data_IF_182801595961
#
_entry.id   IF_182801595961
#
_cell.length_a   1.000
_cell.length_b   1.000
_cell.length_c   1.000
_cell.angle_alpha   90.00
_cell.angle_beta   90.00
_cell.angle_gamma   90.00
#
_symmetry.space_group_name_H-M   'P 1'
#
loop_
_entity.id
_entity.type
_entity.pdbx_description
1 polymer ?
#
# COMPACT_ATOMS: atom_id res chain seq x y z
N UNK A 1 -19.59 13.54 16.62
CA UNK A 1 -18.15 12.61 17.02
C UNK A 1 -17.00 13.18 16.64
N UNK A 2 -16.07 13.64 16.86
CA UNK A 2 -15.13 14.62 16.08
C UNK A 2 -13.87 13.28 15.90
N UNK A 3 -13.36 12.47 14.65
CA UNK A 3 -12.58 12.10 14.67
C UNK A 3 -11.36 12.34 13.92
N UNK A 4 -10.36 12.23 14.63
CA UNK A 4 -8.83 12.75 13.71
C UNK A 4 -8.67 11.17 13.65
N UNK A 5 -7.56 11.00 12.14
CA UNK A 5 -7.04 10.54 11.57
C UNK A 5 -5.38 10.21 11.39
N UNK A 6 -4.59 9.90 12.15
CA UNK A 6 -2.95 10.42 11.71
C UNK A 6 -2.43 9.17 10.36
N UNK A 7 -1.95 10.10 9.28
CA UNK A 7 -1.64 9.49 7.92
C UNK A 7 -2.48 9.35 7.13
N UNK A 8 -2.16 10.08 6.32
CA UNK A 8 -2.94 10.67 4.32
C UNK A 8 -2.59 9.14 3.28
N UNK A 9 -1.77 8.51 3.98
CA UNK A 9 -1.57 7.24 3.13
C UNK A 9 -2.68 6.29 2.57
N UNK A 10 -2.94 5.74 1.40
CA UNK A 10 -4.52 5.09 1.36
C UNK A 10 -5.10 4.49 2.35
N UNK A 11 -4.51 4.03 3.35
CA UNK A 11 -5.45 3.54 4.30
C UNK A 11 -6.26 4.66 5.32
N UNK A 12 -5.85 5.71 5.64
CA UNK A 12 -5.89 6.97 6.19
C UNK A 12 -7.01 7.74 5.57
N UNK A 13 -6.69 7.49 3.88
CA UNK A 13 -7.66 8.50 2.89
C UNK A 13 -8.60 7.30 3.07
N UNK A 14 -8.79 5.84 3.08
CA UNK A 14 -9.74 5.47 2.66
C UNK A 14 -10.73 5.40 3.78
N UNK A 15 -10.50 5.38 5.19
CA UNK A 15 -11.32 5.33 6.57
C UNK A 15 -12.27 6.84 6.25
N UNK A 16 -11.04 7.96 5.93
CA UNK A 16 -11.71 9.25 5.93
C UNK A 16 -13.10 9.60 4.90
N UNK A 17 -12.72 8.80 3.86
CA UNK A 17 -13.78 7.99 2.60
C UNK A 17 -14.98 7.45 3.67
N UNK A 18 -14.62 6.75 3.94
CA UNK A 18 -15.34 5.54 4.45
C UNK A 18 -16.38 6.32 5.21
N UNK A 19 -15.96 6.86 6.50
CA UNK A 19 -16.37 7.83 7.62
C UNK A 19 -17.29 8.61 7.07
N UNK A 20 -16.71 9.71 5.68
CA UNK A 20 -17.48 10.14 5.64
C UNK A 20 -18.92 10.55 4.90
N UNK A 21 -18.94 8.54 3.95
CA UNK A 21 -20.40 8.39 3.51
C UNK A 21 -20.89 7.66 4.85
N UNK A 22 -20.72 8.00 5.62
CA UNK A 22 -21.55 7.96 7.30
C UNK A 22 -21.65 9.45 7.52
N UNK A 23 -21.67 10.00 6.99
CA UNK A 23 -21.70 11.94 7.34
C UNK A 23 -20.67 12.50 9.05
N UNK A 24 -19.87 11.14 8.79
CA UNK A 24 -18.87 11.74 9.64
C UNK A 24 -17.39 12.39 9.02
N UNK A 25 -17.18 13.76 9.23
CA UNK A 25 -16.39 14.18 8.39
C UNK A 25 -14.84 13.86 9.41
N UNK A 26 -14.42 13.51 9.45
CA UNK A 26 -13.05 13.58 10.39
C UNK A 26 -11.77 13.97 9.47
N UNK A 27 -11.01 15.01 10.85
CA UNK A 27 -9.62 15.59 10.08
C UNK A 27 -8.28 14.87 10.23
N UNK A 28 -7.81 14.88 9.04
CA UNK A 28 -6.76 14.06 8.48
C UNK A 28 -5.74 15.03 8.67
N UNK A 29 -4.23 14.26 9.78
CA UNK A 29 -2.83 15.40 10.03
C UNK A 29 -2.24 14.20 9.10
N UNK A 30 -1.47 14.92 8.17
CA UNK A 30 -0.41 14.39 7.40
C UNK A 30 1.15 15.21 7.73
N UNK A 31 1.92 14.60 8.39
CA UNK A 31 3.47 14.96 8.17
C UNK A 31 4.30 15.81 7.43
N UNK A 32 3.80 14.85 5.65
CA UNK A 32 4.93 15.82 4.72
C UNK A 32 3.50 16.02 3.56
N UNK A 33 3.48 15.39 2.69
CA UNK A 33 1.92 15.32 1.74
C UNK A 33 1.01 14.22 1.24
N UNK A 34 -0.10 13.81 0.91
CA UNK A 34 -0.60 12.51 0.71
C UNK A 34 -0.20 11.26 0.18
N UNK A 35 -0.48 10.42 0.26
CA UNK A 35 0.04 9.59 -0.53
C UNK A 35 2.18 9.58 -0.65
N UNK A 36 2.72 10.48 0.08
CA UNK A 36 4.07 11.02 -0.04
C UNK A 36 4.86 9.62 -0.05
N UNK A 37 4.59 8.51 0.82
CA UNK A 37 5.01 7.24 1.52
C UNK A 37 4.76 5.99 0.32
N UNK A 38 4.99 5.10 0.98
CA UNK A 38 4.47 3.36 0.12
C UNK A 38 3.01 3.84 -0.38
N UNK A 39 2.36 4.33 -0.28
CA UNK A 39 0.79 4.77 -1.19
C UNK A 39 1.41 5.19 -2.27
N UNK A 40 2.21 6.31 -2.41
CA UNK A 40 2.16 7.13 -3.86
C UNK A 40 3.46 6.27 -4.46
N UNK A 41 4.24 5.43 -3.68
CA UNK A 41 5.65 4.60 -4.72
C UNK A 41 5.32 3.38 -5.01
N UNK A 42 3.98 2.60 -4.80
CA UNK A 42 3.44 1.28 -4.86
C UNK A 42 3.17 0.92 -6.08
N UNK A 43 3.44 -0.44 -6.77
CA UNK A 43 3.49 -0.78 -8.12
C UNK A 43 1.56 -0.32 -8.76
N UNK A 44 0.45 -0.77 -7.36
CA UNK A 44 -0.70 -0.36 -7.58
C UNK A 44 -1.82 -1.51 -7.98
N UNK A 45 -0.80 -2.85 -7.92
CA UNK A 45 -1.27 -4.05 -8.06
C UNK A 45 -2.10 -4.81 -7.30
N UNK A 46 -3.43 -5.25 -7.71
CA UNK A 46 -3.96 -5.88 -7.07
C UNK A 46 -4.81 -7.17 -7.72
N UNK A 47 -4.73 -7.70 -6.32
CA UNK A 47 -5.60 -9.82 -6.61
C UNK A 47 -5.91 -9.79 -6.01
N UNK A 48 -7.46 -10.73 -5.84
CA UNK A 48 -8.65 -10.63 -5.64
C UNK A 48 -8.40 -12.30 -4.95
N UNK A 49 -7.59 -13.23 -5.24
CA UNK A 49 -7.93 -14.79 -5.02
C UNK A 49 -6.42 -15.22 -4.42
N UNK A 50 -5.30 -14.19 -4.47
CA UNK A 50 -3.98 -14.83 -3.94
C UNK A 50 -3.54 -14.58 -2.52
N UNK A 51 -4.71 -14.00 -1.88
CA UNK A 51 -5.00 -14.94 0.09
C UNK A 51 -5.94 -15.97 0.30
N UNK A 52 -6.16 -17.35 -0.86
CA UNK A 52 -6.91 -18.18 -0.40
C UNK A 52 -6.27 -18.69 0.37
N UNK A 53 -7.49 -19.39 1.81
CA UNK A 53 -7.12 -19.96 2.42
C UNK A 53 -6.02 -19.35 3.97
N UNK A 54 -5.56 -17.68 3.54
CA UNK A 54 -5.05 -16.96 4.25
C UNK A 54 -6.24 -16.19 5.55
N UNK A 55 -5.96 -16.02 6.62
CA UNK A 55 -6.35 -15.06 7.50
C UNK A 55 -7.44 -14.04 6.70
N UNK A 56 -6.40 -13.39 5.67
CA UNK A 56 -6.09 -12.17 4.61
C UNK A 56 -7.87 -12.09 3.64
N UNK A 57 -8.08 -13.64 3.26
CA UNK A 57 -9.03 -13.82 2.13
C UNK A 57 -9.81 -13.05 2.27
N UNK A 58 -10.65 -13.40 3.28
CA UNK A 58 -11.84 -12.02 3.04
C UNK A 58 -11.57 -10.59 2.74
N UNK A 59 -10.81 -10.14 3.54
CA UNK A 59 -10.25 -8.51 3.90
C UNK A 59 -10.09 -8.34 2.13
N UNK A 60 -9.57 -9.54 1.24
CA UNK A 60 -8.94 -8.88 -0.34
C UNK A 60 -9.90 -9.21 -0.71
N UNK A 61 -10.70 -9.96 -1.07
CA UNK A 61 -12.29 -10.65 -1.91
C UNK A 61 -12.62 -8.95 -1.65
N UNK A 62 -13.34 -8.63 -0.52
CA UNK A 62 -13.83 -7.65 -0.20
C UNK A 62 -13.45 -6.22 -0.68
N UNK A 63 -11.92 -5.96 -0.84
CA UNK A 63 -11.54 -5.01 -1.25
C UNK A 63 -11.43 -4.96 -2.89
N UNK A 64 -10.97 -5.96 -3.21
CA UNK A 64 -11.02 -6.14 -4.77
C UNK A 64 -12.27 -5.32 -5.42
N UNK A 65 -13.21 -6.50 -4.59
CA UNK A 65 -14.81 -6.24 -5.40
C UNK A 65 -15.16 -4.76 -4.83
N UNK A 66 -14.71 -3.56 -3.97
CA UNK A 66 -14.64 -2.36 -3.18
C UNK A 66 -14.26 -1.60 -4.48
N UNK A 67 -13.11 -1.99 -5.06
CA UNK A 67 -12.08 -1.44 -6.34
C UNK A 67 -12.74 -0.93 -7.46
N UNK A 68 -13.74 -1.70 -7.71
CA UNK A 68 -14.35 -2.01 -8.82
C UNK A 68 -15.80 -0.91 -8.43
N UNK A 69 -16.27 -0.91 -7.84
CA UNK A 69 -17.07 0.34 -7.11
C UNK A 69 -16.79 1.44 -7.30
N UNK A 70 -15.79 1.62 -6.88
CA UNK A 70 -15.27 3.15 -6.38
C UNK A 70 -15.01 3.54 -7.92
N UNK A 71 -14.68 2.98 -9.01
CA UNK A 71 -14.54 3.57 -9.90
C UNK A 71 -15.35 4.46 -10.81
N UNK A 72 -16.67 4.09 -10.43
CA UNK A 72 -17.69 4.45 -10.73
C UNK A 72 -18.04 6.12 -9.72
N UNK A 73 -17.85 5.73 -8.13
CA UNK A 73 -18.06 6.53 -7.22
C UNK A 73 -17.08 8.14 -7.14
N UNK A 74 -16.00 7.49 -7.24
CA UNK A 74 -14.73 8.77 -7.03
C UNK A 74 -14.40 9.13 -8.89
N UNK A 75 -15.21 10.34 -8.62
CA UNK A 75 -15.01 11.56 -9.82
C UNK A 75 -13.86 11.39 -10.70
N UNK A 76 -13.16 10.69 -10.27
CA UNK A 76 -11.47 11.41 -10.86
C UNK A 76 -10.76 9.58 -11.71
N UNK A 77 -10.21 9.88 -12.76
CA UNK A 77 -9.74 8.76 -13.44
C UNK A 77 -8.19 8.75 -12.89
N UNK A 78 -7.86 7.83 -11.83
CA UNK A 78 -6.83 7.20 -11.17
C UNK A 78 -5.95 6.02 -12.51
N UNK A 79 -6.27 5.61 -13.40
CA UNK A 79 -6.25 4.48 -13.71
C UNK A 79 -6.19 3.50 -13.86
N UNK A 80 -7.36 2.98 -13.25
CA UNK A 80 -7.78 1.64 -12.90
C UNK A 80 -8.30 0.73 -14.34
N UNK A 81 -7.54 -0.44 -14.02
CA UNK A 81 -8.00 -1.22 -15.60
C UNK A 81 -7.89 -3.00 -14.76
N UNK A 82 -8.90 -4.20 -15.50
CA UNK A 82 -8.45 -5.25 -15.10
C UNK A 82 -6.91 -5.39 -16.08
N UNK A 83 -6.11 -6.03 -15.51
CA UNK A 83 -5.10 -6.87 -16.32
C UNK A 83 -5.06 -8.31 -16.09
N UNK A 84 -4.46 -9.28 -17.43
CA UNK A 84 -3.72 -10.33 -17.36
C UNK A 84 -2.46 -10.42 -16.51
N UNK A 85 -1.61 -11.31 -15.88
CA UNK A 85 -0.74 -11.50 -15.02
C UNK A 85 -0.07 -12.40 -15.17
N UNK A 86 1.32 -12.44 -15.48
CA UNK A 86 1.84 -13.73 -15.50
C UNK A 86 2.94 -13.90 -14.64
N UNK A 87 3.37 -15.08 -14.43
CA UNK A 87 4.65 -15.22 -13.88
C UNK A 87 5.73 -15.59 -15.19
N UNK A 88 7.27 -14.95 -14.73
CA UNK A 88 8.12 -15.39 -15.52
C UNK A 88 9.40 -15.55 -14.94
N UNK A 89 10.10 -16.96 -15.69
CA UNK A 89 11.49 -16.80 -15.55
C UNK A 89 12.77 -16.46 -16.16
N UNK A 90 13.67 -15.63 -15.25
CA UNK A 90 14.67 -15.20 -15.72
C UNK A 90 15.98 -15.78 -15.05
N UNK A 91 17.24 -15.92 -15.75
CA UNK A 91 18.52 -15.81 -14.84
C UNK A 91 19.01 -15.57 -15.45
N UNK A 92 20.42 -14.50 -14.67
CA UNK A 92 21.80 -14.71 -15.55
C UNK A 92 22.90 -15.50 -15.80
N UNK A 93 22.59 -16.47 -15.46
CA UNK A 93 23.34 -17.67 -15.00
C UNK A 93 22.84 -19.17 -15.96
N UNK A 94 21.62 -19.04 -16.56
CA UNK A 94 20.99 -20.27 -17.46
C UNK A 94 20.41 -19.56 -18.52
N UNK A 95 20.32 -19.75 -19.53
CA UNK A 95 19.34 -19.73 -20.89
C UNK A 95 17.94 -20.21 -20.46
N UNK A 96 16.96 -20.17 -20.86
CA UNK A 96 15.78 -20.88 -21.35
C UNK A 96 15.80 -21.11 -22.47
N UNK A 97 15.28 -22.39 -22.88
CA UNK A 97 14.50 -22.75 -23.83
C UNK A 97 13.53 -21.95 -24.69
N UNK A 98 13.33 -21.46 -25.79
CA UNK A 98 12.35 -20.69 -25.79
C UNK A 98 10.96 -21.23 -25.70
N UNK A 99 10.20 -20.87 -25.25
CA UNK A 99 8.73 -21.18 -24.61
C UNK A 99 7.67 -21.26 -26.12
N UNK A 100 6.85 -22.34 -25.73
CA UNK A 100 5.74 -22.30 -27.10
C UNK A 100 4.57 -21.99 -26.08
N UNK A 101 3.51 -21.19 -26.65
CA UNK A 101 2.18 -20.90 -25.63
C UNK A 101 2.41 -19.24 -25.30
N UNK A 102 2.43 -19.22 -23.89
CA UNK A 102 2.47 -18.01 -23.08
C UNK A 102 3.25 -17.30 -23.47
N UNK A 103 4.39 -17.43 -23.78
CA UNK A 103 5.91 -16.69 -24.00
C UNK A 103 5.24 -15.92 -25.61
N UNK A 104 4.22 -16.22 -26.23
CA UNK A 104 3.75 -15.15 -27.25
C UNK A 104 2.55 -13.99 -26.69
N UNK A 105 1.95 -14.52 -25.11
CA UNK A 105 0.86 -13.68 -24.81
C UNK A 105 1.79 -11.88 -24.32
N UNK A 106 2.44 -12.13 -24.22
CA UNK A 106 2.94 -10.61 -24.18
C UNK A 106 4.28 -10.05 -24.63
N UNK A 107 3.41 -9.46 -26.07
CA UNK A 107 4.53 -9.23 -27.35
C UNK A 107 5.93 -8.31 -27.45
N UNK A 108 5.80 -7.63 -26.08
CA UNK A 108 6.94 -6.75 -25.95
C UNK A 108 8.11 -7.25 -25.00
N UNK A 109 8.08 -8.77 -24.87
CA UNK A 109 8.85 -9.43 -24.39
C UNK A 109 10.48 -9.77 -24.53
N UNK A 110 11.65 -9.24 -24.62
CA UNK A 110 12.93 -10.29 -24.81
C UNK A 110 12.55 -11.75 -24.72
N UNK A 111 13.32 -12.52 -25.93
CA UNK A 111 13.26 -13.97 -25.83
C UNK A 111 14.31 -14.51 -24.46
N UNK A 112 15.29 -13.96 -24.22
CA UNK A 112 15.82 -13.96 -22.35
C UNK A 112 14.94 -14.76 -21.28
N UNK A 113 13.94 -14.30 -21.14
CA UNK A 113 13.36 -14.91 -20.21
C UNK A 113 11.72 -15.80 -20.62
N UNK A 114 11.06 -16.57 -20.00
CA UNK A 114 10.18 -17.32 -20.36
C UNK A 114 8.94 -16.86 -19.58
N UNK A 115 7.84 -16.33 -20.08
CA UNK A 115 6.70 -17.20 -19.58
C UNK A 115 6.61 -18.32 -19.34
N UNK A 116 5.99 -18.97 -18.05
CA UNK A 116 5.56 -20.19 -18.03
C UNK A 116 4.23 -20.19 -16.92
N UNK A 117 3.42 -19.46 -16.62
CA UNK A 117 2.08 -19.44 -15.90
C UNK A 117 1.58 -18.08 -15.92
N UNK A 118 0.34 -18.44 -16.04
CA UNK A 118 -1.11 -17.20 -15.72
C UNK A 118 -0.93 -17.18 -14.17
N UNK A 119 -0.58 -15.96 -13.70
CA UNK A 119 -1.29 -15.94 -12.45
C UNK A 119 -2.53 -15.53 -12.00
N UNK A 120 -3.48 -15.01 -12.97
CA UNK A 120 -4.56 -14.38 -12.86
C UNK A 120 -5.23 -13.71 -13.87
N UNK A 121 -5.85 -13.56 -14.50
CA UNK A 121 -6.68 -12.91 -15.50
C UNK A 121 -7.73 -11.73 -15.11
N UNK A 122 -8.18 -11.19 -15.95
CA UNK A 122 -8.96 -9.74 -15.72
C UNK A 122 -10.05 -9.76 -14.93
N UNK A 123 -10.55 -11.78 -14.56
CA UNK A 123 -11.74 -11.35 -13.43
C UNK A 123 -10.88 -11.60 -11.93
N UNK A 124 -9.64 -11.70 -12.17
CA UNK A 124 -9.31 -11.68 -10.81
C UNK A 124 -8.17 -10.81 -10.11
N UNK A 125 -7.79 -10.02 -11.03
CA UNK A 125 -6.08 -9.28 -11.11
C UNK A 125 -6.73 -7.90 -11.92
N UNK A 126 -5.82 -7.15 -11.20
CA UNK A 126 -6.20 -5.51 -11.67
C UNK A 126 -5.08 -4.48 -11.35
N UNK A 127 -5.19 -3.13 -11.87
CA UNK A 127 -4.30 -2.42 -11.19
C UNK A 127 -4.92 -0.76 -11.86
N UNK A 128 -4.40 -0.11 -10.79
CA UNK A 128 -4.35 1.69 -10.26
C UNK A 128 -3.25 2.40 -10.39
N UNK A 129 -3.04 3.61 -10.79
CA UNK A 129 -1.93 4.58 -10.17
C UNK A 129 -1.87 4.54 -8.58
N UNK A 130 -1.41 4.07 -7.93
CA UNK A 130 -1.27 4.64 -6.58
C UNK A 130 -1.81 5.35 -5.90
N UNK A 131 -0.97 6.50 -6.45
CA UNK A 131 -0.91 7.68 -5.95
C UNK A 131 -2.19 8.75 -6.30
N UNK A 132 -2.55 8.65 -7.56
CA UNK A 132 -3.86 9.05 -7.82
C UNK A 132 -5.09 8.34 -7.43
N UNK A 133 -5.19 7.24 -6.88
CA UNK A 133 -5.86 6.73 -6.54
C UNK A 133 -6.35 7.18 -4.56
N UNK A 134 -5.24 7.10 -3.99
CA UNK A 134 -4.65 7.24 -2.66
C UNK A 134 -5.73 8.86 -2.59
N UNK A 135 -4.94 9.78 -3.88
CA UNK A 135 -5.83 10.87 -3.70
C UNK A 135 -7.19 11.54 -4.30
N UNK A 136 -7.57 11.02 -4.91
CA UNK A 136 -8.88 10.57 -5.12
C UNK A 136 -9.73 10.40 -3.91
N UNK A 137 -8.87 9.32 -3.43
CA UNK A 137 -10.15 8.74 -2.09
C UNK A 137 -9.94 10.28 -1.20
N UNK A 138 -8.82 10.56 -0.83
CA UNK A 138 -8.84 12.08 0.29
C UNK A 138 -9.76 13.03 -0.71
N UNK A 139 -9.64 13.02 -1.74
CA UNK A 139 -10.55 14.13 -2.58
C UNK A 139 -12.10 14.29 -2.33
N UNK A 140 -12.54 13.15 -2.47
CA UNK A 140 -14.26 12.57 -1.95
C UNK A 140 -14.65 12.96 -0.68
N UNK A 141 -13.56 12.32 0.30
CA UNK A 141 -13.18 12.65 1.63
C UNK A 141 -13.64 14.14 1.55
N UNK A 142 -12.76 14.92 1.81
CA UNK A 142 -12.47 16.36 1.90
C UNK A 142 -14.14 17.17 1.37
N UNK A 143 -14.55 16.86 -0.12
CA UNK A 143 -15.68 17.33 -0.59
C UNK A 143 -16.98 16.62 0.09
N UNK A 144 -16.93 15.78 1.05
CA UNK A 144 -17.93 15.61 1.64
C UNK A 144 -17.71 15.65 3.74
N UNK A 145 -17.10 16.72 3.65
CA UNK A 145 -16.76 17.33 5.10
C UNK A 145 -15.90 17.19 5.73
N UNK A 146 -14.71 16.12 5.48
CA UNK A 146 -13.64 15.98 5.71
C UNK A 146 -12.49 16.63 5.52
N UNK A 147 -11.16 17.10 6.35
CA UNK A 147 -10.44 17.88 6.41
C UNK A 147 -8.85 17.63 6.61
N UNK A 148 -8.47 18.05 5.53
CA UNK A 148 -7.05 17.83 5.82
C UNK A 148 -5.89 18.79 6.00
N UNK A 149 -5.04 18.40 7.01
CA UNK A 149 -4.01 19.32 7.93
C UNK A 149 -3.01 18.61 7.95
N UNK A 150 -1.91 19.36 7.50
CA UNK A 150 -0.61 19.44 7.35
C UNK A 150 0.17 19.52 8.83
N UNK A 151 0.64 18.59 9.53
CA UNK A 151 1.13 19.02 10.59
C UNK A 151 2.07 18.10 11.38
N UNK A 152 2.98 17.93 12.54
CA UNK A 152 3.49 16.75 13.12
C UNK A 152 2.98 16.60 14.33
N UNK A 153 1.93 15.26 14.51
CA UNK A 153 1.50 14.68 15.68
C UNK A 153 2.75 14.42 16.89
N UNK A 154 2.67 14.73 17.70
CA UNK A 154 3.72 14.68 18.81
C UNK A 154 2.99 13.86 20.26
N UNK A 155 1.86 13.77 20.35
CA UNK A 155 1.70 12.90 21.31
C UNK A 155 -0.34 12.90 21.16
N UNK A 156 -0.75 12.02 21.50
CA UNK A 156 -2.18 11.56 22.07
C UNK A 156 -2.80 11.95 23.47
N UNK A 157 -3.12 12.20 23.94
CA UNK A 157 -4.07 12.78 24.84
C UNK A 157 -5.02 12.13 25.20
N UNK A 158 -5.14 11.63 26.81
CA UNK A 158 -6.49 11.04 27.18
C UNK A 158 -6.54 11.16 28.15
N UNK A 159 -8.09 11.11 28.60
CA UNK A 159 -8.37 11.10 30.16
C UNK A 159 -8.20 10.17 31.23
N UNK A 160 -7.45 10.16 32.27
CA UNK A 160 -6.53 9.18 32.86
C UNK A 160 -7.82 8.23 34.04
N UNK A 161 -9.17 9.12 34.13
CA UNK A 161 -10.05 8.82 34.75
C UNK A 161 -10.81 7.87 33.97
N UNK A 162 -11.24 8.26 32.49
CA UNK A 162 -11.84 7.42 31.78
C UNK A 162 -10.90 6.74 30.80
N UNK A 163 -9.96 6.22 30.96
CA UNK A 163 -8.81 5.89 29.78
C UNK A 163 -9.10 6.32 28.73
N UNK A 164 -9.80 7.01 28.13
CA UNK A 164 -10.37 7.70 26.85
C UNK A 164 -9.74 9.01 26.21
N UNK A 165 -9.21 8.66 24.63
CA UNK A 165 -9.01 9.30 23.71
C UNK A 165 -9.68 11.26 24.01
N UNK A 166 -8.85 12.07 24.49
CA UNK A 166 -9.40 13.51 24.63
C UNK A 166 -9.24 14.42 23.15
N UNK A 167 -8.21 14.01 22.72
CA UNK A 167 -6.94 14.62 21.06
C UNK A 167 -5.78 14.19 21.25
N UNK A 168 -5.39 14.87 20.36
CA UNK A 168 -4.16 14.72 20.10
C UNK A 168 -3.20 16.40 20.03
N UNK A 169 -1.70 16.41 20.31
CA UNK A 169 -0.88 17.78 19.76
C UNK A 169 -0.80 17.64 18.88
N UNK A 170 -0.34 18.78 18.02
CA UNK A 170 0.15 18.91 16.37
C UNK A 170 0.88 20.27 16.63
N UNK A 171 1.90 20.08 16.49
CA UNK A 171 2.79 21.22 15.91
C UNK A 171 2.51 22.30 17.16
N UNK A 172 2.93 21.71 18.54
CA UNK A 172 2.57 22.35 19.83
C UNK A 172 0.93 23.01 20.28
N UNK A 173 -0.18 22.53 19.40
CA UNK A 173 -1.36 23.16 19.26
C UNK A 173 -2.17 21.76 19.60
N UNK A 174 -3.19 22.13 20.80
CA UNK A 174 -3.78 20.58 21.00
C UNK A 174 -5.21 20.71 20.32
N UNK A 175 -5.75 19.33 19.60
CA UNK A 175 -7.14 19.22 18.82
C UNK A 175 -7.82 18.04 19.61
N UNK A 176 -8.82 18.55 20.05
CA UNK A 176 -9.73 17.95 20.77
C UNK A 176 -10.74 16.42 19.91
N UNK A 177 -10.39 15.26 20.25
CA UNK A 177 -11.11 14.58 19.44
C UNK A 177 -11.51 13.47 20.24
N UNK A 178 -13.18 13.07 20.08
CA UNK A 178 -13.62 11.43 20.25
C UNK A 178 -13.14 10.23 20.33
N UNK A 179 -12.14 10.22 19.30
CA UNK A 179 -11.57 9.03 18.65
C UNK A 179 -10.32 9.22 17.66
N UNK A 180 -9.25 8.52 17.49
CA UNK A 180 -8.01 8.96 16.97
C UNK A 180 -7.93 7.40 16.17
N UNK A 181 -7.55 7.58 14.67
CA UNK A 181 -7.05 6.39 14.25
C UNK A 181 -5.51 6.54 13.69
N UNK A 182 -4.55 5.86 14.24
CA UNK A 182 -3.16 5.39 13.82
C UNK A 182 -3.44 4.73 12.20
N UNK A 183 -2.57 5.92 11.58
CA UNK A 183 -2.93 4.80 10.02
C UNK A 183 -1.49 5.67 9.31
N UNK A 184 -0.37 5.62 9.85
CA UNK A 184 1.08 5.79 9.67
C UNK A 184 1.96 5.19 8.72
N UNK A 185 1.51 3.97 8.49
CA UNK A 185 2.11 2.74 7.64
C UNK A 185 2.97 2.36 8.58
N UNK A 186 4.40 2.40 8.49
CA UNK A 186 5.32 1.68 8.92
C UNK A 186 6.29 3.27 9.82
N UNK A 187 5.65 4.20 10.16
CA UNK A 187 5.51 5.10 11.15
C UNK A 187 4.69 4.67 12.27
N UNK A 188 3.98 4.24 12.36
CA UNK A 188 3.41 3.47 13.32
C UNK A 188 4.42 2.93 14.37
N UNK A 189 5.16 2.79 14.44
CA UNK A 189 6.12 2.49 15.13
C UNK A 189 6.48 3.35 16.10
N UNK A 190 5.87 4.64 15.97
CA UNK A 190 6.21 6.26 16.56
C UNK A 190 4.75 6.53 17.40
N UNK A 191 4.07 5.53 16.97
CA UNK A 191 3.02 5.87 17.91
C UNK A 191 3.21 4.87 19.10
N UNK A 192 3.74 4.04 19.37
CA UNK A 192 4.19 2.72 20.47
C UNK A 192 4.53 3.70 21.41
N UNK A 193 4.98 4.85 21.49
CA UNK A 193 5.19 6.03 22.89
C UNK A 193 3.98 6.49 23.43
N UNK A 194 3.03 6.50 22.53
CA UNK A 194 1.52 6.70 22.55
C UNK A 194 0.17 6.05 23.30
N UNK A 195 0.71 4.77 22.69
CA UNK A 195 -0.34 3.29 22.90
C UNK A 195 0.19 2.37 23.05
N UNK A 196 -0.08 1.28 23.82
CA UNK A 196 0.23 -0.39 23.56
C UNK A 196 0.04 -0.19 22.24
N UNK A 197 0.76 -0.48 21.34
CA UNK A 197 0.49 -1.02 20.17
C UNK A 197 1.78 -1.95 19.54
N UNK A 198 1.24 -3.33 18.95
CA UNK A 198 2.71 -4.17 18.36
C UNK A 198 3.65 -3.22 17.67
N UNK A 199 4.87 -4.26 17.66
CA UNK A 199 5.64 -3.56 16.67
C UNK A 199 5.72 -3.26 15.29
N UNK A 200 5.67 -2.54 15.08
CA UNK A 200 5.80 -1.98 13.18
C UNK A 200 6.83 -1.84 12.56
N UNK A 201 7.53 -2.82 11.53
CA UNK A 201 8.54 -2.69 11.23
C UNK A 201 8.47 -2.10 9.53
N UNK A 202 9.68 -1.42 9.43
CA UNK A 202 9.69 -0.82 7.75
C UNK A 202 10.52 -1.93 6.56
N UNK A 203 10.02 -2.76 6.31
CA UNK A 203 10.74 -3.37 4.88
C UNK A 203 11.12 -2.75 3.99
N UNK A 204 12.42 -1.99 3.75
CA UNK A 204 12.58 -1.23 2.54
C UNK A 204 12.32 -1.55 1.35
N UNK A 205 12.22 -1.18 0.11
CA UNK A 205 11.97 -1.45 -1.30
C UNK A 205 12.68 -0.32 -2.47
N UNK A 206 13.15 -0.75 -3.57
CA UNK A 206 13.35 0.48 -4.52
C UNK A 206 12.72 0.15 -6.08
N UNK A 207 11.95 0.86 -6.73
CA UNK A 207 11.40 0.93 -7.71
C UNK A 207 12.16 2.24 -8.83
N UNK A 208 11.79 1.64 -9.72
CA UNK A 208 11.65 2.61 -10.94
C UNK A 208 10.77 2.83 -11.49
N UNK A 209 10.59 3.73 -12.40
CA UNK A 209 9.43 4.24 -13.08
C UNK A 209 9.55 4.27 -14.60
N UNK A 210 9.37 3.99 -15.46
CA UNK A 210 9.42 4.14 -17.05
C UNK A 210 8.90 4.75 -17.65
N UNK A 211 9.32 5.34 -18.73
CA UNK A 211 8.40 6.03 -19.62
C UNK A 211 8.77 5.37 -21.55
N UNK A 212 8.75 4.25 -21.87
CA UNK A 212 8.50 3.51 -22.91
C UNK A 212 8.30 4.48 -24.34
N UNK A 213 9.21 4.81 -25.11
CA UNK A 213 8.40 5.39 -26.53
C UNK A 213 7.48 4.51 -27.29
N UNK A 214 7.41 3.43 -27.05
CA UNK A 214 6.23 2.45 -27.96
C UNK A 214 5.46 1.95 -26.91
N UNK A 215 3.89 1.56 -27.01
CA UNK A 215 3.24 1.53 -26.15
C UNK A 215 3.48 -0.04 -26.03
N UNK A 216 3.70 -0.47 -24.37
CA UNK A 216 3.21 -1.98 -23.98
C UNK A 216 1.63 -1.75 -23.94
N UNK A 217 1.81 -3.71 -23.82
CA UNK A 217 0.21 -4.02 -23.26
C UNK A 217 -0.01 -4.41 -21.65
N UNK A 218 -1.05 -4.24 -21.11
CA UNK A 218 -1.57 -3.79 -20.04
C UNK A 218 -0.69 -5.03 -18.76
N UNK A 219 -0.23 -6.09 -19.46
CA UNK A 219 -0.24 -7.56 -18.89
C UNK A 219 1.39 -7.20 -17.35
N UNK A 220 0.32 -7.44 -16.18
CA UNK A 220 1.61 -7.54 -14.96
C UNK A 220 2.53 -8.68 -15.19
N UNK A 221 3.53 -8.38 -14.89
CA UNK A 221 5.04 -9.34 -14.83
C UNK A 221 5.06 -9.75 -12.83
N UNK A 222 5.55 -10.89 -12.48
CA UNK A 222 6.37 -11.50 -11.67
C UNK A 222 7.18 -11.79 -12.08
N UNK A 223 8.44 -11.27 -11.59
CA UNK A 223 9.48 -12.58 -12.10
C UNK A 223 10.17 -13.50 -11.12
N UNK A 224 10.86 -14.19 -10.98
CA UNK A 224 11.48 -15.76 -10.75
C UNK A 224 13.00 -15.46 -11.56
N UNK A 225 14.00 -14.32 -10.55
CA UNK A 225 14.27 -14.21 -10.61
C UNK A 225 15.88 -14.37 -10.36
N UNK A 226 16.93 -15.04 -11.08
CA UNK A 226 18.24 -15.61 -10.69
C UNK A 226 19.36 -14.65 -10.88
N UNK A 227 19.96 -13.87 -9.72
CA UNK A 227 21.37 -12.86 -10.32
C UNK A 227 22.24 -13.84 -10.60
N UNK A 228 23.79 -13.45 -10.66
CA UNK A 228 25.15 -13.41 -11.37
C UNK A 228 25.27 -14.47 -9.61
N UNK A 229 25.18 -14.33 -8.41
CA UNK A 229 25.22 -14.63 -7.21
C UNK A 229 24.51 -15.85 -7.43
N UNK A 230 23.51 -16.01 -8.24
CA UNK A 230 22.39 -17.77 -8.10
C UNK A 230 21.69 -17.11 -6.68
N UNK A 231 21.60 -15.65 -6.29
CA UNK A 231 20.88 -14.74 -4.91
C UNK A 231 19.04 -15.15 -6.28
N UNK A 232 17.88 -15.42 -5.48
CA UNK A 232 16.84 -15.50 -5.79
C UNK A 232 15.92 -14.28 -5.55
N UNK A 233 15.19 -13.28 -6.95
CA UNK A 233 14.32 -11.81 -6.49
C UNK A 233 13.03 -12.12 -7.26
N UNK A 234 12.06 -11.57 -6.48
CA UNK A 234 10.67 -11.44 -7.43
C UNK A 234 10.40 -9.72 -7.08
N UNK A 235 11.22 -9.44 -8.92
CA UNK A 235 11.20 -8.61 -9.39
C UNK A 235 9.35 -8.52 -9.96
N UNK A 236 8.53 -7.40 -9.68
CA UNK A 236 7.80 -7.12 -10.01
C UNK A 236 7.08 -5.77 -11.43
N UNK A 237 6.78 -6.18 -12.39
CA UNK A 237 6.22 -5.09 -13.67
C UNK A 237 5.40 -5.22 -14.17
N UNK A 238 4.92 -3.49 -13.85
CA UNK A 238 3.15 -3.43 -13.72
C UNK A 238 3.34 -2.32 -14.53
N UNK A 239 3.03 -2.08 -15.92
CA UNK A 239 2.50 -1.76 -17.07
C UNK A 239 1.06 -0.28 -16.66
N UNK A 240 1.45 0.89 -16.87
CA UNK A 240 0.47 1.74 -15.90
C UNK A 240 -0.88 1.95 -17.44
N UNK A 241 -1.94 2.69 -16.77
CA UNK A 241 -2.51 3.28 -17.78
C UNK A 241 -1.96 4.63 -18.60
N UNK A 242 -1.60 5.24 -17.74
CA UNK A 242 -1.13 6.33 -18.67
C UNK A 242 0.14 5.97 -19.04
N UNK A 243 0.67 4.89 -19.59
CA UNK A 243 1.60 4.39 -20.29
C UNK A 243 3.14 4.36 -19.59
N UNK A 244 3.29 4.49 -18.46
CA UNK A 244 4.16 4.49 -17.73
C UNK A 244 4.57 2.76 -17.31
N UNK A 245 5.70 2.10 -16.66
CA UNK A 245 5.78 0.64 -16.96
C UNK A 245 6.34 0.85 -15.39
N UNK A 246 5.89 0.82 -14.16
CA UNK A 246 6.32 0.48 -13.01
C UNK A 246 7.18 -0.75 -12.47
N UNK A 247 8.50 -0.85 -12.62
CA UNK A 247 9.19 -2.00 -11.90
C UNK A 247 9.80 -1.65 -10.17
N UNK A 248 9.72 -2.73 -9.76
CA UNK A 248 9.79 -2.48 -8.46
C UNK A 248 10.94 -4.46 -7.77
N UNK A 249 12.03 -4.25 -6.96
CA UNK A 249 12.47 -5.43 -6.55
C UNK A 249 13.62 -4.85 -5.66
N UNK A 250 13.94 -6.00 -5.35
CA UNK A 250 16.01 -5.58 -4.15
C UNK A 250 15.36 -4.56 -2.86
N UNK A 251 15.33 -5.65 -2.02
CA UNK A 251 15.51 -4.67 -0.67
C UNK A 251 16.24 -4.10 -0.39
N UNK A 252 16.62 -3.27 0.70
CA UNK A 252 17.39 -2.46 1.60
C UNK A 252 17.24 -2.63 3.19
N UNK A 253 18.52 -2.77 3.81
CA UNK A 253 18.43 -3.11 5.17
C UNK A 253 18.75 -1.71 6.02
N UNK A 254 18.34 -0.37 5.47
CA UNK A 254 18.52 0.92 5.71
C UNK A 254 17.53 1.00 7.01
N UNK A 255 18.11 1.27 8.33
CA UNK A 255 16.83 1.92 9.44
C UNK A 255 15.50 2.94 9.06
N UNK A 256 14.22 2.55 9.06
CA UNK A 256 13.24 3.52 8.83
C UNK A 256 13.97 4.76 9.45
N UNK A 257 13.47 5.72 8.59
CA UNK A 257 13.79 7.42 9.26
C UNK A 257 12.98 7.49 9.83
N UNK A 258 12.86 9.08 10.91
CA UNK A 258 12.27 9.39 11.34
C UNK A 258 10.63 10.20 10.73
N UNK A 259 11.38 10.83 9.47
CA UNK A 259 10.78 11.48 8.59
C UNK A 259 10.37 10.98 7.58
N UNK A 260 9.46 10.78 7.15
CA UNK A 260 9.06 10.09 5.61
C UNK A 260 10.17 10.85 4.38
N UNK A 261 9.94 12.23 4.28
CA UNK A 261 11.22 12.68 3.50
C UNK A 261 12.50 12.79 3.60
N UNK A 262 13.21 11.93 4.91
CA UNK A 262 14.29 11.60 4.78
C UNK A 262 14.44 10.27 4.18
N UNK A 263 14.06 9.22 3.50
CA UNK A 263 14.11 8.00 3.13
C UNK A 263 14.94 8.49 1.57
N UNK A 264 15.98 8.41 1.67
CA UNK A 264 17.33 7.65 0.96
C UNK A 264 16.61 6.53 -0.26
N UNK A 265 17.06 7.11 -1.60
CA UNK A 265 17.58 5.99 -2.39
C UNK A 265 18.45 5.21 -3.04
N UNK A 266 18.84 4.52 -2.81
CA UNK A 266 20.07 3.78 -3.90
C UNK A 266 20.20 3.61 -4.88
N UNK A 267 20.88 4.53 -5.54
CA UNK A 267 20.91 4.46 -7.09
C UNK A 267 21.52 3.07 -7.71
N UNK A 268 22.12 2.38 -7.12
CA UNK A 268 22.56 0.79 -7.40
C UNK A 268 21.90 0.36 -7.23
N UNK A 269 20.64 0.24 -6.74
CA UNK A 269 19.60 -0.93 -6.04
C UNK A 269 18.65 -0.16 -7.68
N UNK A 270 18.57 0.57 -7.81
CA UNK A 270 17.40 1.92 -9.02
C UNK A 270 18.29 1.54 -10.50
N UNK A 271 19.59 1.18 -10.48
CA UNK A 271 19.88 0.93 -11.62
C UNK A 271 20.27 -0.48 -12.13
N UNK A 272 20.20 -1.57 -11.05
CA UNK A 272 20.59 -2.78 -10.97
C UNK A 272 18.54 -3.07 -11.84
N UNK A 273 17.48 -2.47 -11.23
CA UNK A 273 16.26 -2.39 -11.47
C UNK A 273 16.25 -1.87 -13.24
N UNK A 274 16.93 -0.58 -13.70
CA UNK A 274 17.13 -0.88 -15.11
C UNK A 274 17.93 -1.66 -15.93
N UNK A 275 18.62 -1.99 -15.19
CA UNK A 275 19.25 -3.48 -16.12
C UNK A 275 18.12 -4.51 -16.62
N UNK A 276 17.73 -4.56 -15.55
CA UNK A 276 16.84 -6.09 -15.36
C UNK A 276 16.08 -5.89 -16.15
N UNK A 277 15.39 -4.21 -16.82
CA UNK A 277 13.91 -4.03 -17.46
C UNK A 277 14.49 -3.97 -19.00
N UNK A 278 15.71 -4.26 -19.14
CA UNK A 278 16.43 -4.32 -20.27
C UNK A 278 16.44 -5.50 -20.96
N UNK A 279 16.56 -6.08 -19.46
CA UNK A 279 16.73 -8.22 -20.21
C UNK A 279 15.71 -8.61 -20.28
N UNK A 280 14.70 -8.03 -19.53
CA UNK A 280 13.06 -7.99 -19.68
C UNK A 280 12.73 -7.52 -21.00
N UNK A 281 12.52 -6.93 -21.85
CA UNK A 281 12.38 -5.87 -22.42
C UNK A 281 13.20 -5.09 -23.49
N UNK A 282 13.39 -5.06 -24.85
CA UNK A 282 14.30 -4.15 -25.56
C UNK A 282 13.46 -2.78 -25.62
N UNK A 283 12.14 -3.00 -25.68
CA UNK A 283 11.64 -1.76 -25.52
C UNK A 283 11.19 -0.83 -23.76
N UNK A 284 11.99 -1.58 -23.05
CA UNK A 284 12.10 -1.13 -21.61
C UNK A 284 13.79 -0.66 -21.47
N UNK A 285 14.38 -1.03 -21.97
CA UNK A 285 15.91 -0.67 -22.10
C UNK A 285 16.41 0.10 -22.46
N UNK A 286 15.28 0.95 -23.85
CA UNK A 286 15.28 2.50 -24.41
C UNK A 286 14.49 3.18 -23.90
N UNK A 287 13.73 2.62 -22.85
CA UNK A 287 13.29 3.58 -21.77
C UNK A 287 13.35 4.45 -20.94
N UNK A 288 12.86 6.06 -21.28
CA UNK A 288 13.68 6.83 -20.25
C UNK A 288 12.95 6.81 -18.75
N UNK A 289 13.90 6.76 -17.48
CA UNK A 289 13.80 6.42 -16.59
C UNK A 289 13.11 7.54 -15.96
N UNK A 290 11.63 7.84 -15.64
CA UNK A 290 11.39 8.46 -15.39
C UNK A 290 11.22 9.81 -13.74
N UNK A 291 11.38 8.22 -12.64
CA UNK A 291 11.68 8.22 -11.29
C UNK A 291 12.42 7.25 -10.72
N UNK A 292 13.04 7.61 -10.01
CA UNK A 292 14.18 6.55 -9.13
C UNK A 292 13.03 6.61 -7.29
N UNK A 293 12.50 5.81 -6.53
CA UNK A 293 11.95 5.27 -5.95
C UNK A 293 12.63 4.90 -4.62
N UNK A 294 12.35 4.92 -3.49
CA UNK A 294 12.58 4.38 -2.39
C UNK A 294 11.30 3.85 -1.12
N UNK A 295 10.90 3.49 -0.74
CA UNK A 295 9.81 3.55 0.27
C UNK A 295 9.48 1.90 1.50
N UNK A 296 9.13 1.77 2.17
CA UNK A 296 9.11 1.04 3.25
C UNK A 296 7.58 0.53 3.37
N UNK A 297 7.86 -0.43 3.07
CA UNK A 297 6.56 -1.22 3.48
C UNK A 297 6.25 -1.82 4.84
N UNK A 298 5.18 -1.60 5.42
CA UNK A 298 4.73 -1.65 6.91
C UNK A 298 4.47 -3.17 7.37
N UNK A 299 5.04 -4.07 8.11
CA UNK A 299 5.45 -4.99 8.55
C UNK A 299 5.23 -5.05 10.13
N UNK A 300 4.68 -6.13 10.26
CA UNK A 300 4.81 -6.89 11.30
C UNK A 300 5.13 -8.34 12.16
N UNK A 301 5.09 -8.99 13.14
CA UNK A 301 5.71 -10.13 13.12
C UNK A 301 5.18 -11.04 12.62
N UNK A 302 3.94 -11.23 12.42
CA UNK A 302 3.31 -12.44 11.82
C UNK A 302 2.77 -12.01 10.26
N UNK A 303 3.34 -10.94 10.14
CA UNK A 303 2.81 -10.88 8.70
C UNK A 303 1.66 -10.18 8.10
N UNK A 304 0.72 -9.81 9.04
CA UNK A 304 -1.03 -9.68 8.79
C UNK A 304 -0.97 -7.92 9.20
N UNK A 305 -1.85 -7.38 8.79
CA UNK A 305 -2.75 -6.27 8.94
C UNK A 305 -3.18 -6.63 10.60
N UNK A 306 -2.51 -5.07 10.97
CA UNK A 306 -3.21 -4.47 12.31
C UNK A 306 -3.95 -3.46 12.45
N UNK A 307 -5.28 -4.31 12.68
CA UNK A 307 -6.79 -3.17 12.22
C UNK A 307 -7.49 -3.65 13.32
N UNK A 308 -8.13 -2.53 14.00
CA UNK A 308 -8.91 -2.55 15.26
C UNK A 308 -8.81 -1.65 16.22
N UNK A 309 -9.75 -1.64 17.40
CA UNK A 309 -9.55 -0.87 18.19
C UNK A 309 -8.17 -1.22 19.33
N UNK A 310 -7.81 -0.62 19.86
CA UNK A 310 -6.86 -0.66 20.33
C UNK A 310 -7.44 -0.89 22.24
N UNK A 311 -7.13 -1.90 22.64
CA UNK A 311 -7.66 -2.58 24.13
C UNK A 311 -7.04 -1.72 25.01
N UNK A 312 -7.97 -1.37 26.20
CA UNK A 312 -7.22 -0.57 27.52
C UNK A 312 -7.29 1.28 27.25
N UNK A 313 -7.71 1.56 25.74
CA UNK A 313 -8.02 2.89 25.52
C UNK A 313 -9.07 3.16 24.71
N UNK A 314 -9.93 3.78 25.14
CA UNK A 314 -11.51 4.18 24.53
C UNK A 314 -11.23 5.29 23.54
N UNK A 315 -11.58 5.01 22.28
CA UNK A 315 -11.54 6.03 21.29
C UNK A 315 -10.15 5.67 20.13
N UNK A 316 -9.41 5.11 20.91
CA UNK A 316 -8.35 4.76 20.25
C UNK A 316 -7.94 3.39 19.38
N UNK A 317 -7.90 3.69 17.57
CA UNK A 317 -7.63 2.93 16.94
C UNK A 317 -6.58 2.69 16.11
N UNK A 318 -6.13 1.74 15.39
CA UNK A 318 -5.17 1.84 14.83
C UNK A 318 -5.55 0.93 13.19
N UNK A 319 -5.12 0.91 11.94
CA UNK A 319 -5.06 0.58 11.08
C UNK A 319 -3.91 0.59 10.06
N UNK A 320 -2.97 -0.30 10.44
CA UNK A 320 -1.34 -0.42 9.51
C UNK A 320 -0.93 -1.43 9.27
N UNK A 321 -0.13 -1.88 8.79
CA UNK A 321 1.26 -3.06 9.13
C UNK A 321 0.51 -4.05 8.04
N UNK A 322 0.06 -3.68 6.39
CA UNK A 322 -0.41 -4.30 5.41
C UNK A 322 0.39 -4.35 4.23
N UNK A 323 1.35 -4.87 5.05
CA UNK A 323 2.78 -4.90 3.96
C UNK A 323 2.90 -4.62 2.06
N UNK A 324 2.67 -5.67 1.48
CA UNK A 324 2.18 -5.27 -0.16
C UNK A 324 0.67 -5.20 -0.59
N UNK A 325 0.20 -5.65 0.59
CA UNK A 325 -1.20 -5.53 0.35
C UNK A 325 -2.05 -4.43 0.60
N UNK A 326 -1.03 -3.41 1.17
CA UNK A 326 -2.17 -2.43 1.64
C UNK A 326 -2.80 -1.53 0.50
N UNK A 327 -2.50 -1.31 -1.30
CA UNK A 327 -3.48 -0.81 -1.73
C UNK A 327 -4.34 -1.60 -2.34
N UNK A 328 -4.34 -2.92 -2.32
CA UNK A 328 -5.34 -3.85 -2.07
C UNK A 328 -6.60 -3.62 -0.89
N UNK A 329 -6.15 -4.13 0.09
CA UNK A 329 -6.65 -3.74 1.26
C UNK A 329 -7.61 -2.75 1.49
N UNK A 330 -7.38 -1.63 1.29
CA UNK A 330 -7.46 0.12 1.69
C UNK A 330 -8.98 0.41 2.01
N UNK A 331 -9.81 -0.16 0.40
CA UNK A 331 -11.37 0.01 0.49
C UNK A 331 -11.31 -0.83 1.62
N UNK A 332 -11.65 -2.12 1.57
CA UNK A 332 -12.08 -2.92 2.85
C UNK A 332 -11.77 -2.66 4.30
N UNK A 333 -10.20 -2.25 4.55
CA UNK A 333 -10.02 -1.74 6.09
C UNK A 333 -10.49 -0.29 6.24
N UNK A 334 -10.53 0.51 4.99
CA UNK A 334 -11.53 1.68 5.10
C UNK A 334 -13.12 1.70 5.68
N UNK A 335 -13.47 0.85 5.46
CA UNK A 335 -15.30 0.32 5.39
C UNK A 335 -15.13 0.12 6.64
N UNK A 336 -14.56 -1.58 7.06
CA UNK A 336 -14.38 -2.09 8.21
C UNK A 336 -14.35 -1.02 9.06
N UNK A 337 -13.46 -0.07 9.58
CA UNK A 337 -12.88 0.92 10.02
C UNK A 337 -13.74 2.01 10.35
N UNK A 338 -14.34 2.61 9.53
CA UNK A 338 -15.88 3.11 9.38
C UNK A 338 -16.64 2.62 10.16
N UNK A 339 -17.19 1.44 9.89
CA UNK A 339 -18.29 0.69 10.69
C UNK A 339 -17.55 0.39 12.41
N UNK A 340 -17.04 0.05 12.23
CA UNK A 340 -15.66 0.16 14.35
C UNK A 340 -16.26 1.38 14.61
N UNK A 341 -15.93 2.75 13.95
CA UNK A 341 -15.44 3.72 14.52
C UNK A 341 -16.91 4.85 14.66
N UNK A 342 -18.02 4.35 13.91
CA UNK A 342 -19.50 4.82 13.96
C UNK A 342 -20.62 3.91 14.73
N UNK A 343 -20.29 2.98 14.49
CA UNK A 343 -21.56 1.53 14.72
C UNK A 343 -20.85 0.55 16.18
N UNK A 344 -19.79 1.09 16.82
CA UNK A 344 -19.10 -0.09 17.98
C UNK A 344 -18.55 -1.26 17.37
N UNK A 345 -18.97 -1.92 16.12
CA UNK A 345 -18.13 -3.26 15.30
C UNK A 345 -18.10 -2.67 13.85
N UNK A 346 -17.36 -3.75 13.16
CA UNK A 346 -17.36 -4.15 12.07
C UNK A 346 -18.56 -5.02 11.38
N UNK A 347 -19.03 -4.61 10.21
CA UNK A 347 -19.98 -5.45 9.84
C UNK A 347 -19.47 -6.17 8.79
N UNK A 348 -18.98 -5.55 7.60
CA UNK A 348 -18.67 -5.98 6.19
C UNK A 348 -17.18 -7.24 6.27
N UNK A 349 -16.73 -7.08 7.41
CA UNK A 349 -15.85 -8.19 7.66
C UNK A 349 -15.55 -8.41 8.98
N UNK A 350 -14.88 -9.66 9.37
CA UNK A 350 -14.48 -10.12 10.73
C UNK A 350 -12.88 -9.19 10.86
N UNK A 351 -12.99 -8.71 12.35
CA UNK A 351 -11.36 -7.49 12.02
C UNK A 351 -10.79 -8.70 13.26
N UNK A 352 -11.54 -9.79 13.98
CA UNK A 352 -10.76 -10.53 15.30
C UNK A 352 -9.49 -11.15 14.39
N UNK A 353 -9.19 -11.59 13.35
CA UNK A 353 -7.80 -12.21 13.09
C UNK A 353 -6.81 -10.93 12.86
N UNK A 354 -6.80 -9.60 12.75
CA UNK A 354 -6.32 -8.50 12.75
C UNK A 354 -6.49 -7.32 13.99
N UNK A 355 -6.93 -8.09 14.99
CA UNK A 355 -7.20 -7.16 16.00
C UNK A 355 -5.50 -7.03 16.54
N UNK A 356 -5.46 -5.32 17.17
CA UNK A 356 -3.88 -5.25 17.36
C UNK A 356 -3.32 -6.10 18.73
N UNK A 357 -4.15 -6.73 19.79
CA UNK A 357 -3.86 -7.12 21.04
C UNK A 357 -3.50 -9.03 20.80
N UNK A 358 -3.65 -9.36 19.65
CA UNK A 358 -2.83 -10.61 19.17
C UNK A 358 -1.48 -10.68 18.85
N UNK A 359 -0.86 -9.79 19.11
CA UNK A 359 0.82 -9.56 19.21
C UNK A 359 1.05 -8.96 20.55
N UNK A 360 2.03 -9.09 21.47
CA UNK A 360 2.02 -8.18 22.06
C UNK A 360 2.62 -6.21 21.90
N UNK A 361 1.88 -5.88 22.92
CA UNK A 361 2.59 -4.72 22.89
C UNK A 361 4.52 -4.45 23.01
N UNK A 362 4.92 -3.79 22.27
CA UNK A 362 6.26 -2.87 21.98
C UNK A 362 6.21 -2.80 23.37
N UNK A 363 7.57 -3.10 24.15
CA UNK A 363 7.99 -2.86 25.40
C UNK A 363 9.03 -1.89 25.02
N UNK A 364 8.70 -0.54 25.82
CA UNK A 364 9.86 0.11 25.85
C UNK A 364 11.05 0.03 26.49
#
# INVERSE_FOLDING_TARGET
MDVIIIGAGVIGSAIAYYLSRKGIGATVIERCDTACAASGKSGGFLARDWCVGQPQDQLAQLSFDLHTDLTDALATDYGYRRVDTYAMALSDRRSFARGTGLSTAVNWLNNEGVVHKLLGDTTTTAQLHPERFTRALLTAACTAGAQLRLGTVESIERDPVKNQVSGITVDGRFLSADAVVIAMGPWSLLATQWLPLPAIYGLKGYSITLSPNTPVTADALFLDYEDQLGERHGPELIPRADGEVYLCGFSGDDPLPVSPEDVSIDDTACNRLRVLAGRVSTVLAEATVVQHQACYRPICEDAMPVVGAIQGTRGAYVATGHNCWGMLNAPGTGLAMAELISDGQASSIDLAPFAPDRLPPLRQ
#
